data_IF_050921536024
#
_entry.id   IF_050921536024
#
_cell.length_a   1.000
_cell.length_b   1.000
_cell.length_c   1.000
_cell.angle_alpha   90.00
_cell.angle_beta   90.00
_cell.angle_gamma   90.00
#
_symmetry.space_group_name_H-M   'P 1'
#
loop_
_entity.id
_entity.type
_entity.pdbx_description
1 polymer ?
#
# COMPACT_ATOMS: atom_id res chain seq x y z
N UNK A 1 3.78 -2.12 -29.48
CA UNK A 1 4.27 -1.50 -27.75
C UNK A 1 2.63 -0.82 -27.53
N UNK A 2 2.22 -0.65 -26.78
CA UNK A 2 1.49 -0.76 -25.81
C UNK A 2 2.35 0.69 -25.04
N UNK A 3 2.02 2.21 -25.38
CA UNK A 3 2.44 3.37 -24.69
C UNK A 3 2.55 3.38 -22.81
N UNK A 4 3.43 2.91 -21.82
CA UNK A 4 3.29 3.01 -20.60
C UNK A 4 1.82 4.13 -20.48
N UNK A 5 0.83 4.11 -19.54
CA UNK A 5 -0.06 4.97 -19.47
C UNK A 5 0.40 5.79 -18.73
N UNK A 6 1.82 5.91 -17.89
CA UNK A 6 2.00 6.88 -17.37
C UNK A 6 3.36 6.99 -17.69
N UNK A 7 4.01 7.34 -18.72
CA UNK A 7 5.50 8.11 -19.08
C UNK A 7 5.83 8.86 -18.08
N UNK A 8 6.73 9.45 -17.02
CA UNK A 8 7.32 9.91 -16.32
C UNK A 8 7.73 11.26 -16.87
N UNK A 9 7.16 12.14 -18.14
CA UNK A 9 6.79 13.09 -18.88
C UNK A 9 5.50 12.87 -18.97
N UNK A 10 4.62 11.70 -18.78
CA UNK A 10 3.02 12.30 -19.24
C UNK A 10 2.55 13.25 -18.02
N UNK A 11 0.81 13.90 -18.91
CA UNK A 11 0.18 14.84 -18.04
C UNK A 11 0.05 14.05 -16.89
N UNK A 12 -0.11 12.50 -17.39
CA UNK A 12 -0.91 11.27 -16.06
C UNK A 12 -0.41 11.34 -15.19
N UNK A 13 0.95 11.24 -15.38
CA UNK A 13 2.25 11.23 -14.36
C UNK A 13 1.91 12.50 -13.40
N UNK A 14 2.35 13.74 -13.96
CA UNK A 14 2.46 14.92 -12.83
C UNK A 14 1.37 14.70 -12.47
N UNK A 15 0.06 14.74 -12.76
CA UNK A 15 -1.58 14.67 -12.21
C UNK A 15 -1.40 13.89 -10.65
N UNK A 16 -0.71 12.91 -11.03
CA UNK A 16 -0.34 11.43 -9.68
C UNK A 16 -0.06 12.27 -9.22
N UNK A 17 1.40 13.16 -9.17
CA UNK A 17 2.49 13.45 -8.23
C UNK A 17 2.34 14.57 -8.02
N UNK A 18 0.96 15.64 -8.82
CA UNK A 18 0.01 17.00 -7.86
C UNK A 18 -0.74 15.76 -6.54
N UNK A 19 -1.32 15.09 -7.02
CA UNK A 19 -2.54 14.84 -6.07
C UNK A 19 -1.94 13.90 -4.83
N UNK A 20 -0.89 13.37 -5.02
CA UNK A 20 -0.32 12.79 -4.14
C UNK A 20 0.37 13.63 -3.07
N UNK A 21 0.82 14.90 -3.89
CA UNK A 21 1.36 15.84 -2.87
C UNK A 21 0.39 17.15 -1.82
N UNK A 22 -1.13 16.98 -2.69
CA UNK A 22 -2.30 17.47 -2.31
C UNK A 22 -2.52 16.67 -0.95
N UNK A 23 -2.96 15.02 -0.86
CA UNK A 23 -3.35 14.47 0.16
C UNK A 23 -2.01 14.16 0.95
N UNK A 24 -0.79 14.47 0.89
CA UNK A 24 -0.04 14.42 1.53
C UNK A 24 0.47 15.64 2.86
N UNK A 25 -0.01 16.78 1.87
CA UNK A 25 -0.18 18.69 2.44
C UNK A 25 -1.44 18.43 3.40
N UNK A 26 -3.02 17.87 2.62
CA UNK A 26 -3.95 17.75 3.45
C UNK A 26 -3.73 16.73 5.04
N UNK A 27 -2.79 15.98 4.86
CA UNK A 27 -3.02 14.83 6.03
C UNK A 27 -1.94 16.00 6.97
N UNK A 28 -0.89 16.45 6.49
CA UNK A 28 -0.26 17.34 7.31
C UNK A 28 -0.76 18.32 8.15
N UNK A 29 -1.54 19.07 7.66
CA UNK A 29 -2.05 19.87 7.81
C UNK A 29 -3.89 19.59 8.79
N UNK A 30 -3.79 18.16 8.95
CA UNK A 30 -4.80 17.56 9.51
C UNK A 30 -6.52 18.06 8.90
N UNK A 31 -6.43 18.44 8.01
CA UNK A 31 -8.02 18.55 7.79
C UNK A 31 -8.36 17.48 7.44
N UNK A 32 -7.98 16.20 7.59
CA UNK A 32 -8.30 14.70 6.98
C UNK A 32 -8.91 14.04 8.57
N UNK A 33 -8.47 14.97 9.44
CA UNK A 33 -8.50 13.97 10.82
C UNK A 33 -10.19 13.43 11.29
N UNK A 34 -10.77 14.66 10.91
CA UNK A 34 -12.62 13.99 11.57
C UNK A 34 -13.10 12.88 10.48
N UNK A 35 -12.69 13.24 9.22
CA UNK A 35 -12.99 11.68 8.32
C UNK A 35 -12.17 10.67 8.73
N UNK A 36 -10.82 10.55 8.84
CA UNK A 36 -9.63 9.39 9.18
C UNK A 36 -10.39 8.87 10.54
N UNK A 37 -10.86 9.63 12.11
CA UNK A 37 -10.99 9.16 13.27
C UNK A 37 -12.58 8.74 13.01
N UNK A 38 -13.53 9.31 12.44
CA UNK A 38 -14.74 8.77 12.43
C UNK A 38 -15.05 7.51 11.45
N UNK A 39 -13.84 7.23 10.32
CA UNK A 39 -13.80 5.87 9.68
C UNK A 39 -13.09 5.04 10.28
N UNK A 40 -11.87 4.83 11.03
CA UNK A 40 -11.45 4.37 12.09
C UNK A 40 -12.58 3.31 13.55
N UNK A 41 -13.30 4.47 13.78
CA UNK A 41 -14.32 4.26 15.13
C UNK A 41 -15.41 3.19 14.19
N UNK A 42 -15.86 3.41 13.04
CA UNK A 42 -16.58 2.92 12.51
C UNK A 42 -16.20 1.32 12.13
N UNK A 43 -14.60 1.42 11.93
CA UNK A 43 -14.38 -0.23 11.59
C UNK A 43 -13.73 -0.57 12.92
N UNK A 44 -13.43 -0.19 14.26
CA UNK A 44 -13.40 -0.60 14.96
C UNK A 44 -14.86 -1.17 15.66
N UNK A 45 -15.96 -0.28 15.64
CA UNK A 45 -17.23 -0.81 15.84
C UNK A 45 -17.83 -2.47 15.25
N UNK A 46 -17.18 -2.20 14.19
CA UNK A 46 -17.55 -3.63 12.88
C UNK A 46 -16.09 -5.16 13.18
N UNK A 47 -15.25 -4.51 14.14
CA UNK A 47 -14.22 -5.70 14.34
C UNK A 47 -14.54 -6.50 15.51
N UNK A 48 -13.82 -7.52 16.01
CA UNK A 48 -14.59 -8.61 16.71
C UNK A 48 -15.14 -10.23 16.26
N UNK A 49 -15.32 -10.00 14.39
CA UNK A 49 -15.79 -11.04 14.16
C UNK A 49 -14.55 -12.08 14.01
N UNK A 50 -14.49 -13.20 14.29
CA UNK A 50 -13.50 -13.91 14.14
C UNK A 50 -12.80 -14.16 12.79
N UNK A 51 -14.11 -14.46 12.21
CA UNK A 51 -13.91 -14.99 10.58
C UNK A 51 -12.74 -14.31 10.00
N UNK A 52 -13.98 -12.74 9.98
CA UNK A 52 -13.07 -11.84 9.32
C UNK A 52 -11.94 -11.46 9.98
N UNK A 53 -11.95 -11.25 11.26
CA UNK A 53 -10.54 -10.88 11.59
C UNK A 53 -9.17 -11.45 10.87
N UNK A 54 -9.72 -12.88 11.04
CA UNK A 54 -8.59 -13.94 10.79
C UNK A 54 -8.40 -13.71 8.97
N UNK A 55 -9.40 -13.49 8.38
CA UNK A 55 -9.34 -13.08 7.13
C UNK A 55 -8.53 -11.80 6.43
N UNK A 56 -8.59 -10.32 7.15
CA UNK A 56 -7.83 -9.50 7.26
C UNK A 56 -6.85 -9.62 7.99
N UNK A 57 -6.41 -10.68 8.67
CA UNK A 57 -4.81 -10.71 9.26
C UNK A 57 -4.53 -11.55 7.87
N UNK A 58 -4.69 -12.35 7.41
CA UNK A 58 -4.47 -13.33 6.42
C UNK A 58 -3.82 -12.52 5.25
N UNK A 59 -4.74 -11.64 4.76
CA UNK A 59 -4.57 -10.55 3.87
C UNK A 59 -3.33 -9.67 4.46
N UNK A 60 -3.53 -9.38 5.56
CA UNK A 60 -2.15 -8.10 5.89
C UNK A 60 -0.91 -8.80 5.51
N UNK A 61 -0.73 -10.64 6.03
CA UNK A 61 0.17 -11.09 6.33
C UNK A 61 0.79 -11.44 4.65
N UNK A 62 -0.25 -11.67 3.58
CA UNK A 62 0.48 -11.66 2.39
C UNK A 62 1.17 -10.16 1.93
N UNK A 63 0.55 -8.71 2.23
CA UNK A 63 1.22 -8.21 1.68
C UNK A 63 2.32 -7.49 2.84
N UNK A 64 2.83 -8.25 3.43
CA UNK A 64 4.08 -7.90 4.24
C UNK A 64 5.28 -7.93 3.60
N UNK A 65 6.34 -7.21 4.06
CA UNK A 65 7.58 -7.46 3.08
C UNK A 65 7.59 -8.70 2.73
N UNK A 66 8.44 -9.14 3.55
CA UNK A 66 8.84 -10.97 3.37
C UNK A 66 8.27 -11.86 2.11
N UNK A 67 6.23 -11.82 2.05
CA UNK A 67 6.06 -12.36 0.86
C UNK A 67 5.78 -11.83 -0.31
N UNK A 68 5.87 -10.23 -0.17
CA UNK A 68 6.29 -9.74 -1.55
C UNK A 68 7.72 -9.37 -1.81
N UNK A 69 8.42 -9.81 -1.18
CA UNK A 69 9.77 -9.80 -1.90
C UNK A 69 10.11 -11.05 -2.45
N UNK A 70 9.70 -12.15 -1.45
CA UNK A 70 9.57 -13.71 -1.98
C UNK A 70 8.94 -13.74 -3.50
N UNK A 71 7.68 -13.25 -3.48
CA UNK A 71 7.43 -13.84 -4.95
C UNK A 71 7.85 -12.72 -6.13
N UNK A 72 9.06 -11.47 -5.60
CA UNK A 72 9.26 -10.46 -6.71
C UNK A 72 10.28 -10.98 -6.90
N UNK A 73 11.17 -11.67 -5.95
CA UNK A 73 12.64 -13.11 -6.03
C UNK A 73 12.30 -13.98 -6.96
N UNK A 74 11.80 -14.88 -6.76
CA UNK A 74 10.44 -15.89 -7.71
C UNK A 74 10.25 -15.64 -9.09
N UNK A 75 9.67 -14.37 -9.35
CA UNK A 75 9.72 -13.58 -10.78
C UNK A 75 11.08 -13.26 -11.22
N UNK A 76 12.07 -12.82 -10.91
CA UNK A 76 13.12 -12.37 -11.01
C UNK A 76 14.41 -13.82 -11.42
N UNK A 77 14.05 -14.82 -10.59
CA UNK A 77 14.89 -15.93 -10.92
C UNK A 77 14.32 -16.92 -11.84
N UNK A 78 13.17 -16.57 -12.61
CA UNK A 78 12.78 -17.21 -13.70
C UNK A 78 12.68 -16.51 -14.87
N UNK A 79 13.38 -17.24 -16.07
CA UNK A 79 13.86 -16.56 -17.14
C UNK A 79 12.74 -15.52 -18.10
N UNK A 80 11.62 -16.16 -17.99
CA UNK A 80 10.75 -15.40 -18.56
C UNK A 80 10.02 -14.07 -18.24
N UNK A 81 10.25 -14.07 -16.81
CA UNK A 81 9.70 -12.83 -16.13
C UNK A 81 10.93 -11.82 -15.11
N UNK A 82 11.89 -12.64 -15.25
CA UNK A 82 13.11 -11.61 -14.86
C UNK A 82 13.30 -10.27 -14.88
N UNK A 83 12.93 -9.49 -16.37
CA UNK A 83 12.99 -7.92 -16.01
C UNK A 83 11.65 -7.37 -15.26
N UNK A 84 10.96 -8.04 -15.36
CA UNK A 84 9.86 -7.65 -14.26
C UNK A 84 9.90 -7.73 -13.21
N UNK A 85 10.18 -8.88 -12.25
CA UNK A 85 10.68 -9.02 -11.28
C UNK A 85 11.81 -8.14 -10.94
N UNK A 86 13.10 -7.84 -11.27
CA UNK A 86 13.63 -6.85 -11.42
C UNK A 86 13.28 -5.55 -10.77
N UNK A 87 12.71 -5.03 -11.43
CA UNK A 87 11.53 -3.62 -11.58
C UNK A 87 10.97 -3.85 -10.60
N UNK A 88 10.04 -4.68 -9.92
CA UNK A 88 9.21 -4.82 -9.00
C UNK A 88 10.09 -4.96 -7.97
N UNK A 89 11.52 -5.54 -7.53
CA UNK A 89 12.33 -5.82 -6.26
C UNK A 89 12.61 -4.19 -6.12
N UNK A 90 13.08 -3.48 -7.33
CA UNK A 90 13.43 -2.38 -7.23
C UNK A 90 12.80 -1.26 -6.82
N UNK A 91 11.62 -1.03 -7.64
CA UNK A 91 10.63 -0.51 -6.85
C UNK A 91 9.73 -0.17 -5.67
N UNK A 92 9.79 -1.82 -5.13
CA UNK A 92 9.55 -1.96 -3.42
C UNK A 92 10.83 -1.71 -2.27
N UNK A 93 12.14 -1.82 -3.15
CA UNK A 93 13.13 -1.31 -2.32
C UNK A 93 13.37 0.32 -2.02
N UNK A 94 13.28 1.00 -3.08
CA UNK A 94 12.99 2.49 -3.36
C UNK A 94 12.21 3.05 -2.26
N UNK A 95 10.81 2.28 -2.85
CA UNK A 95 9.39 2.67 -2.19
C UNK A 95 9.24 2.60 -0.70
N UNK A 96 10.28 1.67 -0.21
CA UNK A 96 9.89 1.14 1.24
C UNK A 96 11.02 2.63 2.04
N UNK A 97 12.30 2.61 0.99
CA UNK A 97 13.02 3.96 1.38
C UNK A 97 12.60 4.98 1.50
N UNK A 98 11.68 5.40 0.81
CA UNK A 98 10.97 6.62 0.81
C UNK A 98 9.77 6.84 1.28
N UNK A 99 8.95 6.12 1.92
CA UNK A 99 7.83 5.84 2.46
C UNK A 99 8.41 6.16 3.38
N UNK A 100 9.40 5.32 4.04
CA UNK A 100 10.24 5.46 5.91
C UNK A 100 10.74 7.00 5.94
N UNK A 101 11.42 7.65 5.36
CA UNK A 101 11.75 8.97 4.83
C UNK A 101 10.07 9.70 5.00
N UNK A 102 9.44 9.87 4.23
CA UNK A 102 8.02 10.14 4.93
C UNK A 102 7.41 10.71 5.65
N UNK A 103 7.46 9.02 6.37
CA UNK A 103 6.91 8.61 7.83
C UNK A 103 7.47 9.24 9.14
N UNK A 104 9.18 9.29 9.00
CA UNK A 104 9.12 9.77 9.79
C UNK A 104 10.08 11.11 9.55
N UNK A 105 9.69 11.86 8.84
CA UNK A 105 10.59 13.07 8.83
C UNK A 105 9.65 14.43 7.95
N UNK A 106 8.69 13.71 7.18
CA UNK A 106 8.18 14.84 6.33
C UNK A 106 6.61 14.79 6.95
N UNK A 107 5.73 13.99 6.92
CA UNK A 107 4.55 13.87 7.45
C UNK A 107 4.26 13.90 9.30
N UNK A 108 5.41 12.88 9.57
CA UNK A 108 5.27 12.42 11.01
C UNK A 108 3.99 11.82 11.69
N UNK A 109 2.99 11.64 10.82
CA UNK A 109 1.59 11.16 11.37
C UNK A 109 1.52 10.21 12.26
N UNK A 110 0.71 10.46 13.48
CA UNK A 110 0.64 8.99 14.27
C UNK A 110 -0.02 8.56 13.79
N UNK A 111 -0.20 6.67 14.11
CA UNK A 111 -0.94 5.45 13.77
C UNK A 111 -2.59 5.56 14.64
N UNK A 112 -3.68 5.10 13.96
CA UNK A 112 -4.59 5.15 14.98
C UNK A 112 -4.38 4.89 16.37
N UNK A 113 -4.74 5.50 17.47
CA UNK A 113 -4.38 4.99 19.07
C UNK A 113 -5.45 4.37 19.23
N UNK A 114 -5.97 3.19 18.83
CA UNK A 114 -7.49 2.71 18.93
C UNK A 114 -7.05 1.18 19.47
N UNK A 115 -7.67 0.56 20.50
CA UNK A 115 -7.04 -0.61 21.07
C UNK A 115 -8.31 -1.58 20.21
N UNK A 116 -7.34 -3.05 19.73
CA UNK A 116 -8.40 -3.56 18.48
C UNK A 116 -8.86 -4.53 19.31
N UNK A 117 -10.36 -4.49 19.24
CA UNK A 117 -11.38 -5.19 20.22
C UNK A 117 -11.53 -6.78 19.68
N UNK A 118 -10.96 -6.93 18.62
CA UNK A 118 -11.13 -8.46 17.93
C UNK A 118 -10.49 -9.13 18.94
N UNK A 119 -10.79 -10.47 19.18
CA UNK A 119 -10.14 -11.54 19.93
C UNK A 119 -8.84 -11.76 19.22
N UNK A 120 -8.20 -12.81 20.51
CA UNK A 120 -7.28 -13.67 20.28
C UNK A 120 -6.37 -14.09 18.72
N UNK A 121 -6.10 -12.85 18.31
CA UNK A 121 -5.50 -13.18 17.12
C UNK A 121 -3.91 -12.62 17.77
N UNK A 122 -3.05 -13.63 17.49
CA UNK A 122 -1.69 -13.26 17.91
C UNK A 122 -1.55 -12.22 16.69
N UNK A 123 -2.21 -10.96 16.77
CA UNK A 123 -1.48 -9.48 16.03
C UNK A 123 -0.85 -8.63 17.39
N UNK A 124 0.60 -9.88 17.01
CA UNK A 124 1.54 -9.02 17.01
C UNK A 124 1.26 -7.82 15.63
N UNK A 125 0.93 -6.35 15.98
CA UNK A 125 0.82 -5.90 14.64
C UNK A 125 2.27 -5.39 14.54
N UNK A 126 2.41 -6.10 13.39
CA UNK A 126 3.87 -5.83 13.71
C UNK A 126 3.88 -4.21 13.53
N UNK A 127 4.42 -3.63 14.23
CA UNK A 127 4.83 -2.30 14.20
C UNK A 127 5.42 -2.51 12.63
N UNK A 128 5.28 -1.25 12.25
CA UNK A 128 6.61 -1.70 10.79
C UNK A 128 7.66 -1.02 10.64
N UNK A 129 7.96 -1.27 12.07
CA UNK A 129 9.37 -1.45 12.67
C UNK A 129 10.47 -2.05 12.21
N UNK A 130 10.26 -2.16 10.64
CA UNK A 130 11.45 -3.02 9.85
C UNK A 130 12.40 -1.63 9.68
N UNK A 131 13.33 -1.52 9.92
CA UNK A 131 14.66 -0.04 10.21
C UNK A 131 14.50 0.68 9.29
N UNK A 132 14.07 0.43 7.94
CA UNK A 132 14.00 0.71 6.57
C UNK A 132 12.27 1.58 6.32
N UNK A 133 10.97 0.89 7.30
CA UNK A 133 9.94 1.28 6.86
C UNK A 133 9.23 2.50 7.67
N UNK A 134 10.18 3.10 8.40
CA UNK A 134 9.46 4.18 9.02
C UNK A 134 8.59 4.03 10.49
N UNK A 135 8.39 4.60 11.58
CA UNK A 135 7.48 4.31 12.35
C UNK A 135 5.64 5.24 12.32
N UNK A 136 5.70 6.00 11.47
CA UNK A 136 4.90 7.04 10.97
C UNK A 136 3.62 6.13 9.80
N UNK A 137 2.29 6.92 10.29
CA UNK A 137 1.14 6.35 9.57
C UNK A 137 0.73 6.22 8.11
N UNK A 138 1.66 7.75 7.80
CA UNK A 138 1.25 8.04 6.30
C UNK A 138 2.89 7.99 5.25
N UNK A 139 2.22 7.50 4.29
CA UNK A 139 1.41 6.34 3.64
C UNK A 139 1.48 5.08 3.85
N UNK A 140 0.75 4.38 3.80
CA UNK A 140 0.87 3.06 3.79
C UNK A 140 1.60 2.38 3.47
N UNK A 141 2.82 1.60 4.05
CA UNK A 141 3.44 0.95 3.54
C UNK A 141 3.12 -0.24 2.81
N UNK A 142 2.55 -1.10 3.22
CA UNK A 142 1.77 -2.34 2.79
C UNK A 142 0.89 -2.29 1.59
N UNK A 143 -0.22 -1.06 1.59
CA UNK A 143 -1.06 -0.66 0.09
C UNK A 143 0.32 -0.27 -1.04
N UNK A 144 1.15 0.87 -0.44
CA UNK A 144 2.26 1.30 -1.41
C UNK A 144 2.55 0.26 -2.17
N UNK A 145 3.42 -1.16 -1.41
CA UNK A 145 3.63 -2.22 -2.28
C UNK A 145 2.75 -2.99 -2.67
N UNK A 146 1.42 -3.37 -2.31
CA UNK A 146 0.79 -4.07 -3.08
C UNK A 146 0.01 -2.84 -4.33
N UNK A 147 0.07 -1.96 -4.55
CA UNK A 147 0.12 -1.67 -5.17
C UNK A 147 1.18 -0.89 -6.51
N UNK A 148 2.18 -0.72 -6.38
CA UNK A 148 3.57 -1.07 -7.12
C UNK A 148 3.64 -2.07 -8.03
N UNK A 149 3.50 -3.39 -7.13
CA UNK A 149 3.18 -4.82 -7.66
C UNK A 149 1.96 -4.94 -8.89
N UNK A 150 0.52 -4.20 -8.39
CA UNK A 150 -0.33 -4.52 -9.12
C UNK A 150 -0.43 -3.88 -10.60
N UNK A 151 0.15 -2.17 -10.59
CA UNK A 151 0.69 -1.40 -11.44
C UNK A 151 1.75 -2.20 -12.30
N UNK A 152 2.63 -3.04 -11.69
CA UNK A 152 3.32 -3.81 -12.76
C UNK A 152 2.93 -4.78 -13.68
N UNK A 153 2.30 -5.49 -13.01
CA UNK A 153 1.68 -6.34 -13.23
C UNK A 153 0.29 -6.64 -14.03
N UNK A 154 -0.14 -5.29 -14.11
CA UNK A 154 -1.32 -4.94 -14.56
C UNK A 154 -0.99 -4.14 -16.05
N UNK A 155 0.12 -3.76 -16.00
CA UNK A 155 0.82 -3.52 -16.98
C UNK A 155 1.37 -4.59 -18.53
N UNK A 156 2.13 -5.99 -17.42
CA UNK A 156 2.76 -6.83 -18.25
C UNK A 156 1.35 -8.32 -18.52
N UNK A 157 0.19 -7.60 -17.83
CA UNK A 157 -0.74 -8.52 -18.15
C UNK A 157 -1.43 -7.72 -19.23
N UNK A 158 -2.01 -6.53 -19.84
CA UNK A 158 -2.25 -5.91 -20.70
C UNK A 158 -3.03 -6.14 -21.83
N UNK A 159 -1.49 -6.63 -22.42
CA UNK A 159 -1.94 -7.25 -23.52
C UNK A 159 -2.18 -8.59 -23.77
N UNK A 160 -2.47 -9.23 -22.76
CA UNK A 160 -2.77 -10.96 -22.73
C UNK A 160 -3.73 -10.68 -22.11
N UNK A 161 -4.39 -9.67 -21.81
CA UNK A 161 -5.79 -10.05 -20.76
C UNK A 161 -6.41 -8.72 -20.68
N UNK A 162 -6.78 -8.11 -22.32
CA UNK A 162 -7.12 -6.55 -22.01
C UNK A 162 -8.19 -5.61 -21.00
N UNK A 163 -9.28 -7.25 -20.62
CA UNK A 163 -9.87 -6.81 -19.49
C UNK A 163 -9.45 -6.96 -17.94
N UNK A 164 -8.39 -8.36 -18.08
CA UNK A 164 -8.04 -9.05 -16.92
C UNK A 164 -6.87 -8.28 -15.85
N UNK A 165 -6.75 -7.61 -16.42
CA UNK A 165 -5.50 -6.46 -15.70
C UNK A 165 -6.21 -5.76 -14.30
N UNK A 166 -7.02 -5.36 -15.25
CA UNK A 166 -8.16 -4.49 -13.64
C UNK A 166 -8.44 -6.13 -12.11
N UNK A 167 -8.28 -7.22 -12.70
CA UNK A 167 -8.53 -8.31 -11.59
C UNK A 167 -7.07 -7.72 -10.38
N UNK A 168 -6.00 -7.41 -11.09
CA UNK A 168 -5.27 -7.34 -10.30
C UNK A 168 -4.66 -6.27 -9.33
N UNK A 169 -6.18 -5.67 -9.43
CA UNK A 169 -6.10 -4.17 -8.67
C UNK A 169 -6.85 -4.88 -7.31
N UNK A 170 -7.49 -6.14 -7.40
CA UNK A 170 -7.87 -6.68 -6.23
C UNK A 170 -7.40 -6.77 -5.04
N UNK A 171 -5.85 -6.71 -4.95
CA UNK A 171 -4.84 -7.30 -3.97
C UNK A 171 -4.74 -5.77 -3.33
N UNK A 172 -4.34 -4.60 -3.84
CA UNK A 172 -4.07 -3.70 -2.70
C UNK A 172 -5.66 -3.25 -2.41
N UNK A 173 -6.69 -3.42 -3.23
CA UNK A 173 -7.95 -3.08 -2.06
C UNK A 173 -7.66 -3.81 -0.95
N UNK A 174 -7.94 -5.50 -1.62
CA UNK A 174 -8.47 -6.12 -0.44
C UNK A 174 -7.14 -5.62 0.82
N UNK A 175 -5.75 -4.80 0.09
CA UNK A 175 -4.78 -4.13 1.35
C UNK A 175 -5.59 -2.93 2.14
N UNK A 176 -5.63 -2.54 1.14
CA UNK A 176 -6.10 -1.12 1.79
C UNK A 176 -7.25 -1.89 2.72
N UNK A 177 -8.75 -1.91 2.69
CA UNK A 177 -9.42 -2.80 3.82
C UNK A 177 -8.94 -3.14 4.88
N UNK A 178 -8.51 -4.07 4.71
CA UNK A 178 -7.20 -5.25 5.87
C UNK A 178 -6.57 -3.79 6.37
N UNK A 179 -6.27 -3.18 6.04
CA UNK A 179 -5.09 -2.39 7.19
C UNK A 179 -6.03 -1.26 7.91
N UNK A 180 -7.28 -0.59 7.41
CA UNK A 180 -8.00 -0.15 8.09
C UNK A 180 -8.64 -0.75 8.74
N UNK A 181 -9.36 -1.68 8.35
CA UNK A 181 -9.99 -2.82 9.97
C UNK A 181 -9.37 -3.14 10.81
N UNK A 182 -8.02 -3.71 10.64
CA UNK A 182 -7.38 -3.90 11.63
C UNK A 182 -6.22 -2.58 12.56
N UNK A 183 -7.05 -1.38 12.19
CA UNK A 183 -6.72 -0.08 12.81
C UNK A 183 -5.12 0.29 12.91
N UNK A 184 -4.12 -0.20 11.74
CA UNK A 184 -3.26 0.01 11.74
C UNK A 184 -2.72 1.64 10.70
N UNK A 185 -3.96 1.68 9.55
CA UNK A 185 -3.68 3.08 9.37
C UNK A 185 -5.21 3.70 9.03
N UNK A 186 -5.14 5.15 8.90
CA UNK A 186 -6.18 5.87 8.55
C UNK A 186 -6.43 5.59 6.76
N UNK A 187 -7.81 5.99 6.64
CA UNK A 187 -8.54 5.93 5.28
C UNK A 187 -6.92 6.62 4.01
N UNK A 188 -6.49 7.96 4.28
CA UNK A 188 -6.01 8.81 3.49
C UNK A 188 -4.09 8.13 3.69
N UNK A 189 -4.30 7.21 4.97
CA UNK A 189 -2.64 7.05 4.46
C UNK A 189 -2.58 5.72 3.14
N UNK A 190 -3.82 5.11 3.34
CA UNK A 190 -4.33 4.11 2.31
C UNK A 190 -4.13 4.90 0.87
N UNK A 191 -5.40 5.99 0.59
CA UNK A 191 -5.04 6.21 -0.54
C UNK A 191 -3.84 7.04 -0.91
N UNK A 192 -2.84 7.83 -0.39
CA UNK A 192 -1.99 8.37 0.14
C UNK A 192 -0.47 6.87 -0.41
N UNK A 193 -1.01 5.53 -0.02
CA UNK A 193 -0.18 4.47 -0.72
C UNK A 193 -0.50 3.84 -1.68
N UNK A 194 -1.96 4.15 -1.94
CA UNK A 194 -2.09 4.00 -4.10
C UNK A 194 -1.36 4.73 -4.57
N UNK A 195 -1.49 5.70 -4.30
CA UNK A 195 -0.71 7.09 -5.48
C UNK A 195 1.15 6.91 -5.38
N UNK A 196 1.24 6.58 -4.13
CA UNK A 196 2.72 6.62 -4.29
C UNK A 196 3.50 5.51 -5.10
N UNK A 197 2.60 4.17 -4.17
CA UNK A 197 3.10 3.14 -4.90
C UNK A 197 3.10 2.52 -6.33
N UNK A 198 1.82 3.57 -7.12
CA UNK A 198 1.53 3.84 -8.48
C UNK A 198 2.86 4.35 -9.27
N UNK A 199 3.14 5.45 -8.27
CA UNK A 199 4.23 7.16 -8.25
C UNK A 199 5.38 5.82 -8.83
N UNK A 200 5.77 5.18 -7.95
CA UNK A 200 7.53 4.58 -8.10
C UNK A 200 7.10 3.40 -8.54
N UNK A 201 6.51 2.67 -9.20
CA UNK A 201 6.31 1.96 -10.25
C UNK A 201 6.10 2.42 -11.52
N UNK A 202 5.88 3.41 -11.93
CA UNK A 202 6.07 4.39 -13.26
C UNK A 202 6.86 4.58 -14.33
#
# INVERSE_FOLDING_TARGET
MQKFIFEIRSRGFFLLVIAFLIISGLVYAEVTEQFDESSILHFQSVSGNTSLDHLMWVLTEIGGIIPIMIFCFVMFAWRKTRRMGLIMLLAILIGTVVAGYLKDYAVERPRPDLEYLGSELPIEIESDTTVLGGKGSFPSGHVTRASALAFVLGYALSDRFPRGWILVWIFPVSMAVSRIYLLQHYPMDVIGGVLFGIIIAA
#
